data_IF_938860964001
#
_entry.id   IF_938860964001
#
_cell.length_a   1.000
_cell.length_b   1.000
_cell.length_c   1.000
_cell.angle_alpha   90.00
_cell.angle_beta   90.00
_cell.angle_gamma   90.00
#
_symmetry.space_group_name_H-M   'P 1'
#
loop_
_entity.id
_entity.type
_entity.pdbx_description
1 polymer ?
#
# COMPACT_ATOMS: atom_id res chain seq x y z
N UNK A 1 11.47 0.38 15.12
CA UNK A 1 11.76 1.03 14.53
C UNK A 1 12.91 1.68 13.48
N UNK A 2 13.76 0.65 13.39
CA UNK A 2 14.78 0.97 12.29
C UNK A 2 14.35 0.31 10.90
N UNK A 3 14.69 1.29 10.00
CA UNK A 3 14.60 0.94 8.71
C UNK A 3 15.23 -0.83 8.55
N UNK A 4 14.64 -1.19 7.56
CA UNK A 4 14.66 -2.46 6.72
C UNK A 4 16.00 -2.91 5.09
N UNK A 5 15.80 -1.51 4.69
CA UNK A 5 16.03 -1.25 3.53
C UNK A 5 17.18 -0.24 3.74
N UNK A 6 18.20 0.42 2.99
CA UNK A 6 18.70 1.33 2.85
C UNK A 6 18.29 2.48 1.96
N UNK A 7 17.79 3.28 2.28
CA UNK A 7 16.69 4.54 1.32
C UNK A 7 15.65 4.30 1.91
N UNK A 8 14.73 3.30 2.74
CA UNK A 8 13.42 3.45 3.10
C UNK A 8 12.72 3.86 4.48
N UNK A 9 12.44 4.37 4.41
CA UNK A 9 11.46 4.75 6.01
C UNK A 9 11.50 3.62 6.38
N UNK A 10 11.25 3.67 8.11
CA UNK A 10 11.18 3.13 9.21
C UNK A 10 9.39 3.02 9.03
N UNK A 11 8.58 1.49 9.00
CA UNK A 11 7.34 1.57 9.10
C UNK A 11 6.53 2.12 10.20
N UNK A 12 7.66 2.49 11.23
CA UNK A 12 6.64 3.48 13.03
C UNK A 12 6.99 5.02 11.84
N UNK A 13 8.12 5.50 11.54
CA UNK A 13 8.24 6.57 10.84
C UNK A 13 6.56 7.04 9.55
N UNK A 14 6.30 6.06 9.05
CA UNK A 14 5.16 5.65 7.97
C UNK A 14 3.93 5.78 8.91
N UNK A 15 3.63 4.87 9.63
CA UNK A 15 2.55 4.73 10.45
C UNK A 15 1.90 6.32 11.46
N UNK A 16 3.06 6.62 12.16
CA UNK A 16 2.37 7.99 12.39
C UNK A 16 2.56 9.06 11.50
N UNK A 17 2.79 8.94 10.50
CA UNK A 17 2.63 10.01 9.81
C UNK A 17 3.90 11.21 9.11
N UNK A 18 5.00 10.97 10.01
CA UNK A 18 6.57 11.48 9.79
C UNK A 18 7.13 11.41 8.75
N UNK A 19 6.90 10.15 7.65
CA UNK A 19 7.53 10.42 6.68
C UNK A 19 7.05 11.02 5.84
N UNK A 20 7.55 12.01 4.94
CA UNK A 20 6.79 12.43 3.76
C UNK A 20 7.12 11.67 2.31
N UNK A 21 6.10 11.57 1.76
CA UNK A 21 6.25 10.92 0.15
C UNK A 21 7.36 11.31 -0.68
N UNK A 22 8.49 11.07 -1.11
CA UNK A 22 9.33 11.29 -2.22
C UNK A 22 7.80 11.63 -3.75
N UNK A 23 8.60 12.18 -4.49
CA UNK A 23 8.00 12.41 -5.98
C UNK A 23 7.82 10.50 -6.48
N UNK A 24 8.75 9.96 -6.13
CA UNK A 24 8.90 8.61 -7.01
C UNK A 24 8.15 7.65 -6.00
N UNK A 25 7.22 7.88 -5.15
CA UNK A 25 6.64 7.51 -4.17
C UNK A 25 4.96 7.78 -4.39
N UNK A 26 4.81 9.16 -4.99
CA UNK A 26 3.78 9.65 -4.86
C UNK A 26 2.99 9.46 -6.47
N UNK A 27 4.16 8.92 -7.52
CA UNK A 27 3.47 7.65 -8.33
C UNK A 27 2.45 6.96 -8.00
N UNK A 28 2.56 6.10 -6.53
CA UNK A 28 1.67 4.99 -5.97
C UNK A 28 0.89 6.47 -5.24
N UNK A 29 -0.27 6.92 -5.77
CA UNK A 29 -1.60 7.64 -5.48
C UNK A 29 -1.78 7.04 -4.15
N UNK A 30 -1.46 6.22 -2.99
CA UNK A 30 -2.46 5.55 -1.95
C UNK A 30 -1.47 5.53 -0.77
N UNK A 31 -0.08 5.81 -0.58
CA UNK A 31 0.91 5.61 0.73
C UNK A 31 0.55 6.28 1.73
N UNK A 32 -0.66 6.60 1.92
CA UNK A 32 -0.87 6.72 3.52
C UNK A 32 -1.76 5.94 3.99
N UNK A 33 -1.36 5.76 5.82
CA UNK A 33 -2.25 5.08 6.88
C UNK A 33 -1.53 3.91 6.38
N UNK A 34 -2.21 3.01 7.31
CA UNK A 34 -1.90 1.51 7.27
C UNK A 34 -1.21 0.60 6.42
N UNK A 35 -2.05 1.20 5.38
CA UNK A 35 -1.49 0.37 3.61
C UNK A 35 0.37 0.89 3.47
N UNK A 36 0.54 1.60 3.69
CA UNK A 36 2.01 2.38 3.73
C UNK A 36 2.57 1.40 4.65
N UNK A 37 2.24 1.60 5.87
CA UNK A 37 3.06 0.84 6.85
C UNK A 37 3.59 -0.56 6.32
N UNK A 38 2.06 -1.56 5.70
CA UNK A 38 2.14 -2.72 5.29
C UNK A 38 2.82 -3.05 3.70
N UNK A 39 2.85 -1.59 2.72
CA UNK A 39 4.19 -1.86 1.99
C UNK A 39 5.54 -1.38 2.17
N UNK A 40 5.86 -0.86 3.16
CA UNK A 40 7.64 -0.65 3.77
C UNK A 40 7.19 -2.18 4.51
N UNK A 41 6.98 -2.96 5.11
CA UNK A 41 7.05 -3.99 5.07
C UNK A 41 7.32 -5.47 4.41
N UNK A 42 6.25 -5.24 3.88
CA UNK A 42 5.98 -6.46 3.02
C UNK A 42 5.14 -5.96 1.54
N UNK A 43 5.89 -5.29 1.12
CA UNK A 43 5.12 -4.45 -0.24
C UNK A 43 5.03 -5.56 -1.21
N UNK A 44 6.35 -6.34 -1.46
CA UNK A 44 6.93 -7.27 -2.35
C UNK A 44 5.53 -8.88 -2.17
N UNK A 45 4.84 -9.11 -1.10
CA UNK A 45 4.61 -9.87 -0.85
C UNK A 45 2.56 -9.76 -0.67
N UNK A 46 2.77 -8.67 0.01
CA UNK A 46 1.01 -8.28 0.31
C UNK A 46 0.70 -7.13 -0.88
N UNK A 47 1.06 -6.59 -1.49
CA UNK A 47 0.67 -5.26 -2.65
C UNK A 47 0.81 -5.72 -3.82
N UNK A 48 0.03 -5.02 -4.60
CA UNK A 48 0.40 -5.29 -6.22
C UNK A 48 -0.08 -6.98 -6.35
N UNK A 49 -1.00 -7.26 -5.86
CA UNK A 49 -1.38 -8.78 -6.19
C UNK A 49 -2.90 -8.84 -6.23
N UNK A 50 -3.95 -7.71 -6.31
CA UNK A 50 -5.57 -7.87 -6.42
C UNK A 50 -5.36 -8.16 -4.45
N UNK A 51 -6.81 -8.95 -4.83
CA UNK A 51 -7.00 -9.43 -3.14
C UNK A 51 -6.30 -10.21 -3.03
N UNK A 52 -5.54 -10.43 -1.86
CA UNK A 52 -4.52 -11.28 -1.87
C UNK A 52 -5.08 -11.95 0.05
N UNK A 53 -5.26 -13.02 0.05
CA UNK A 53 -5.24 -13.93 1.49
C UNK A 53 -4.53 -13.19 2.36
N UNK A 54 -2.93 -12.89 2.76
CA UNK A 54 -2.16 -12.84 2.99
C UNK A 54 -2.51 -11.34 3.37
N UNK A 55 -2.66 -10.45 2.62
CA UNK A 55 -3.71 -8.97 2.70
C UNK A 55 -4.06 -9.00 4.19
N UNK A 56 -5.47 -9.90 3.27
CA UNK A 56 -6.91 -9.97 4.18
C UNK A 56 -6.56 -10.19 5.70
N UNK A 57 -5.31 -10.89 5.99
CA UNK A 57 -5.34 -11.71 7.04
C UNK A 57 -4.70 -10.52 8.27
N UNK A 58 -3.49 -9.67 7.32
CA UNK A 58 -2.97 -8.56 8.08
C UNK A 58 -4.23 -7.48 8.47
N UNK A 59 -4.90 -7.36 7.45
CA UNK A 59 -6.13 -6.31 7.81
C UNK A 59 -7.03 -6.26 8.99
N UNK A 60 -7.63 -8.30 8.70
CA UNK A 60 -8.16 -8.39 10.08
C UNK A 60 -7.92 -8.17 11.32
N UNK A 61 -6.36 -8.53 11.23
CA UNK A 61 -5.74 -8.77 12.80
C UNK A 61 -5.76 -7.13 13.13
N UNK A 62 -5.52 -5.90 11.85
CA UNK A 62 -5.45 -4.89 12.69
C UNK A 62 -6.91 -4.16 13.06
N UNK A 63 -7.77 -4.22 11.85
CA UNK A 63 -9.38 -4.18 12.30
C UNK A 63 -10.10 -4.51 13.56
N UNK A 64 -9.44 -5.98 13.95
CA UNK A 64 -9.76 -6.31 15.05
C UNK A 64 -9.12 -5.46 16.25
N UNK A 65 -7.84 -5.48 16.63
CA UNK A 65 -7.20 -4.41 17.05
C UNK A 65 -7.64 -3.29 17.84
N UNK A 66 -7.97 -2.44 15.95
CA UNK A 66 -9.08 -1.46 15.97
C UNK A 66 -10.09 -1.30 17.09
N UNK A 67 -11.07 -2.17 17.16
CA UNK A 67 -12.28 -2.30 17.71
C UNK A 67 -12.26 -2.89 19.09
N UNK A 68 -11.37 -3.24 19.51
CA UNK A 68 -10.57 -3.50 21.09
C UNK A 68 -10.00 -2.64 21.67
N UNK A 69 -9.45 -1.55 20.84
CA UNK A 69 -9.08 -0.27 21.68
C UNK A 69 -9.98 0.81 21.44
N UNK A 70 -11.33 0.66 20.46
CA UNK A 70 -12.25 1.66 21.12
C UNK A 70 -12.25 2.77 20.24
N UNK A 71 -11.21 2.95 18.78
CA UNK A 71 -10.64 3.35 18.21
C UNK A 71 -11.43 4.46 17.56
N UNK A 72 -12.21 3.20 16.19
CA UNK A 72 -13.09 2.97 15.14
C UNK A 72 -12.20 3.27 14.38
N UNK A 73 -13.00 2.43 13.31
CA UNK A 73 -12.49 2.50 11.96
C UNK A 73 -12.97 3.69 11.23
N UNK A 74 -11.75 4.46 11.06
CA UNK A 74 -12.14 5.96 10.30
C UNK A 74 -12.00 5.26 8.40
N UNK A 75 -12.83 6.16 7.42
CA UNK A 75 -13.20 5.75 5.66
C UNK A 75 -11.91 6.06 5.43
N UNK A 76 -11.23 7.20 6.26
CA UNK A 76 -9.46 7.51 5.59
C UNK A 76 -8.34 6.26 6.52
N UNK A 77 -8.70 5.42 6.93
CA UNK A 77 -8.08 4.74 6.87
C UNK A 77 -7.70 3.83 5.45
N UNK A 78 -6.58 3.97 4.71
CA UNK A 78 -6.35 3.61 3.72
C UNK A 78 -5.97 1.87 4.09
N UNK A 79 -6.28 1.01 4.42
CA UNK A 79 -5.46 0.21 5.12
C UNK A 79 -5.27 -1.10 4.10
N UNK A 80 -6.03 -1.05 2.65
CA UNK A 80 -5.29 -2.17 1.63
C UNK A 80 -4.38 -0.85 1.15
N UNK A 81 -3.52 -1.69 0.60
CA UNK A 81 -1.90 -1.62 0.10
C UNK A 81 -2.49 -1.35 -1.66
N UNK A 82 -3.15 -1.21 -2.71
CA UNK A 82 -3.22 -1.35 -4.17
C UNK A 82 -1.74 -0.18 -5.04
N UNK A 83 -0.50 -1.14 -4.94
CA UNK A 83 0.22 -0.49 -5.98
C UNK A 83 0.04 -0.81 -7.45
N UNK A 84 -0.79 -0.06 -7.70
CA UNK A 84 -1.29 0.05 -9.69
C UNK A 84 0.37 1.35 -9.79
N UNK A 85 1.48 0.81 -10.22
CA UNK A 85 2.36 1.44 -10.76
C UNK A 85 1.27 0.91 -12.23
N UNK A 86 0.79 1.61 -12.98
CA UNK A 86 0.54 1.34 -14.34
C UNK A 86 1.74 1.51 -15.09
N UNK A 87 2.90 0.61 -15.18
CA UNK A 87 3.81 0.12 -14.95
C UNK A 87 3.68 -0.75 -16.92
N UNK A 88 2.12 -0.97 -17.16
CA UNK A 88 2.00 -1.39 -18.21
C UNK A 88 1.36 -0.47 -19.47
N UNK A 89 1.41 0.90 -19.37
CA UNK A 89 0.83 1.78 -20.09
C UNK A 89 2.22 2.86 -20.73
N UNK A 90 3.47 2.26 -20.57
CA UNK A 90 4.29 3.10 -21.53
C UNK A 90 5.40 1.96 -22.01
N UNK A 91 5.27 1.07 -22.18
CA UNK A 91 5.92 0.11 -23.21
C UNK A 91 5.45 -0.79 -23.99
N UNK A 92 4.27 -0.84 -24.67
CA UNK A 92 3.61 -1.59 -25.71
C UNK A 92 2.82 -0.55 -26.57
N UNK A 93 3.07 0.04 -27.80
CA UNK A 93 2.66 0.68 -28.42
C UNK A 93 1.30 -0.17 -29.24
N UNK A 94 0.91 -1.32 -28.85
CA UNK A 94 0.00 -2.53 -29.56
C UNK A 94 -0.88 -2.70 -28.62
N UNK A 95 -2.00 -2.06 -28.13
CA UNK A 95 -2.89 -2.39 -27.24
C UNK A 95 -4.16 -1.45 -27.95
N UNK A 96 -4.09 -0.69 -28.90
CA UNK A 96 -4.83 -0.52 -30.33
C UNK A 96 -5.66 -1.77 -30.72
N UNK A 97 -5.56 -2.28 -30.55
CA UNK A 97 -5.54 -3.54 -31.44
C UNK A 97 -6.31 -4.75 -31.09
N UNK A 98 -7.05 -4.98 -30.38
CA UNK A 98 -7.27 -5.66 -29.39
C UNK A 98 -8.80 -5.23 -28.18
N UNK A 99 -9.27 -4.42 -28.77
CA UNK A 99 -11.13 -4.35 -28.56
C UNK A 99 -12.11 -3.64 -29.62
N UNK A 100 -12.95 -4.61 -30.51
CA UNK A 100 -13.97 -4.61 -31.41
C UNK A 100 -14.88 -5.64 -30.82
N UNK A 101 -15.95 -5.32 -30.66
CA UNK A 101 -16.92 -6.63 -30.30
C UNK A 101 -16.77 -7.39 -30.74
#
# INVERSE_FOLDING_TARGET
MTPTKKHQPSAHEVFIGYWKPTKNDTLVKQLYGFGATMNVLYGDLVCSRGDNEFMNNIISHYLYYLDLMGVGRKKQDLVKCSVVVSRFLSIHPLSHLLELP
#
